data_IF_588396754043
#
_entry.id   IF_588396754043
#
_cell.length_a   1.000
_cell.length_b   1.000
_cell.length_c   1.000
_cell.angle_alpha   90.00
_cell.angle_beta   90.00
_cell.angle_gamma   90.00
#
_symmetry.space_group_name_H-M   'P 1'
#
loop_
_entity.id
_entity.type
_entity.pdbx_description
1 polymer ?
#
# COMPACT_ATOMS: atom_id res chain seq x y z
N UNK A 1 70.80 135.56 5.44
CA UNK A 1 70.42 134.13 6.57
C UNK A 1 69.25 134.62 7.12
N UNK A 2 68.65 135.47 7.59
CA UNK A 2 67.06 135.58 8.05
C UNK A 2 66.00 135.26 6.91
N UNK A 3 65.95 135.60 5.31
CA UNK A 3 65.11 135.25 5.07
C UNK A 3 65.15 134.09 4.54
N UNK A 4 66.19 132.95 4.57
CA UNK A 4 65.62 131.47 4.03
C UNK A 4 65.48 130.86 5.27
N UNK A 5 65.30 131.33 6.74
CA UNK A 5 64.98 130.91 7.72
C UNK A 5 63.56 130.68 8.02
N UNK A 6 62.57 131.99 7.36
CA UNK A 6 61.69 132.04 7.37
C UNK A 6 60.35 131.51 6.10
N UNK A 7 61.27 130.98 5.27
CA UNK A 7 60.50 130.30 3.82
C UNK A 7 60.68 129.01 4.67
N UNK A 8 61.86 128.50 5.24
CA UNK A 8 61.97 126.94 5.71
C UNK A 8 60.71 126.72 7.00
N UNK A 9 60.95 127.70 7.61
CA UNK A 9 59.76 127.62 8.57
C UNK A 9 58.07 128.18 8.02
N UNK A 10 58.08 128.52 7.12
CA UNK A 10 56.59 128.45 6.08
C UNK A 10 56.45 127.29 5.51
N UNK A 11 57.07 126.67 5.17
CA UNK A 11 57.40 125.45 4.54
C UNK A 11 57.12 124.48 5.09
N UNK A 12 57.51 124.23 6.54
CA UNK A 12 57.28 123.16 7.37
C UNK A 12 55.75 123.69 8.19
N UNK A 13 55.02 124.55 8.21
CA UNK A 13 53.79 125.20 8.81
C UNK A 13 52.94 124.38 7.52
N UNK A 14 53.10 124.73 5.98
CA UNK A 14 52.23 124.08 5.16
C UNK A 14 52.60 122.75 5.26
N UNK A 15 53.91 122.08 5.07
CA UNK A 15 53.65 120.23 5.24
C UNK A 15 53.15 119.56 6.34
N UNK A 16 52.78 120.62 7.39
CA UNK A 16 52.22 120.01 8.69
C UNK A 16 50.88 120.12 8.75
N UNK A 17 50.45 121.37 8.50
CA UNK A 17 49.22 122.06 7.65
C UNK A 17 48.51 120.48 6.73
N UNK A 18 49.49 120.50 5.86
CA UNK A 18 48.64 119.62 4.66
C UNK A 18 48.63 117.96 5.42
N UNK A 19 49.40 117.61 6.13
CA UNK A 19 49.59 116.26 6.92
C UNK A 19 48.55 116.49 7.81
N UNK A 20 48.06 117.14 8.61
CA UNK A 20 47.18 117.28 9.52
C UNK A 20 45.78 116.99 8.97
N UNK A 21 45.56 117.62 7.81
CA UNK A 21 44.39 117.93 6.68
C UNK A 21 43.96 116.43 6.10
N UNK A 22 45.46 115.68 5.73
CA UNK A 22 44.89 114.62 5.14
C UNK A 22 44.84 113.43 5.94
N UNK A 23 45.46 113.59 7.63
CA UNK A 23 45.32 112.60 8.22
C UNK A 23 43.76 112.44 9.09
N UNK A 24 43.26 113.96 9.36
CA UNK A 24 41.93 114.17 9.36
C UNK A 24 40.58 113.78 8.73
N UNK A 25 40.97 113.74 7.41
CA UNK A 25 40.20 113.16 6.32
C UNK A 25 40.42 111.77 6.29
N UNK A 26 41.31 111.05 5.93
CA UNK A 26 41.24 109.04 5.72
C UNK A 26 40.60 109.02 7.49
N UNK A 27 40.54 109.58 8.41
CA UNK A 27 39.60 108.95 9.73
C UNK A 27 38.25 109.03 9.57
N UNK A 28 38.25 110.33 8.92
CA UNK A 28 36.58 110.85 8.29
C UNK A 28 35.52 108.98 7.31
N UNK A 29 36.78 109.33 6.11
CA UNK A 29 36.27 108.16 5.49
C UNK A 29 36.32 107.20 6.01
N UNK A 30 36.99 106.12 6.85
CA UNK A 30 37.27 105.08 7.46
C UNK A 30 35.84 104.91 8.18
N UNK A 31 35.53 106.19 9.03
CA UNK A 31 34.51 105.78 9.93
C UNK A 31 33.06 105.95 9.01
N UNK A 32 32.79 106.50 7.99
CA UNK A 32 31.91 106.39 6.69
C UNK A 32 31.56 104.78 6.70
N UNK A 33 32.60 104.68 6.22
CA UNK A 33 32.49 103.13 5.29
C UNK A 33 32.78 102.39 6.68
N UNK A 34 32.84 102.61 7.71
CA UNK A 34 32.59 101.27 8.67
C UNK A 34 31.04 101.22 9.12
N UNK A 35 30.57 102.69 9.04
CA UNK A 35 29.13 102.88 9.21
C UNK A 35 28.38 101.96 7.95
N UNK A 36 28.62 102.43 6.80
CA UNK A 36 27.78 101.76 5.74
C UNK A 36 27.58 100.47 5.71
N UNK A 37 29.40 100.03 5.83
CA UNK A 37 29.28 98.38 5.79
C UNK A 37 28.90 97.87 7.15
N UNK A 38 28.49 98.38 8.35
CA UNK A 38 27.40 98.01 9.24
C UNK A 38 25.76 98.07 9.13
N UNK A 39 25.48 98.78 8.76
CA UNK A 39 24.39 99.31 8.26
C UNK A 39 23.82 98.07 6.64
N UNK A 40 24.86 97.47 5.78
CA UNK A 40 24.91 96.96 5.02
C UNK A 40 24.66 95.06 5.75
N UNK A 41 25.67 95.37 6.62
CA UNK A 41 25.17 93.98 7.43
C UNK A 41 24.46 93.52 7.93
N UNK A 42 23.41 94.86 8.64
CA UNK A 42 22.25 94.91 9.51
C UNK A 42 21.05 94.79 8.26
N UNK A 43 21.01 95.01 7.05
CA UNK A 43 20.17 95.25 6.30
C UNK A 43 20.15 93.68 5.51
N UNK A 44 21.71 93.21 5.60
CA UNK A 44 21.90 91.75 4.70
C UNK A 44 21.08 90.27 5.93
N UNK A 45 21.87 91.11 7.34
CA UNK A 45 21.07 90.02 8.43
C UNK A 45 19.53 90.38 8.45
N UNK A 46 18.88 91.19 8.40
CA UNK A 46 17.31 91.36 8.20
C UNK A 46 16.65 91.28 7.28
N UNK A 47 17.64 90.94 5.97
CA UNK A 47 16.67 90.24 5.04
C UNK A 47 17.31 88.92 4.63
N UNK A 48 18.22 88.32 5.44
CA UNK A 48 18.53 86.90 6.12
C UNK A 48 17.54 86.23 6.48
N UNK A 49 17.11 87.15 7.96
CA UNK A 49 16.53 86.65 8.50
C UNK A 49 14.71 86.34 8.68
N UNK A 50 14.69 87.26 7.22
CA UNK A 50 13.01 87.35 6.40
C UNK A 50 13.23 86.25 6.14
N UNK A 51 14.11 85.70 5.03
CA UNK A 51 14.10 84.61 3.99
C UNK A 51 14.10 83.24 4.93
N UNK A 52 15.05 83.56 5.78
CA UNK A 52 14.85 82.30 6.74
C UNK A 52 13.58 81.80 7.50
N UNK A 53 12.68 82.92 7.95
CA UNK A 53 11.27 83.02 8.37
C UNK A 53 10.34 82.33 7.23
N UNK A 54 10.23 82.54 6.10
CA UNK A 54 9.49 82.69 5.01
C UNK A 54 9.57 81.29 4.62
N UNK A 55 10.94 80.57 4.28
CA UNK A 55 11.36 79.20 4.08
C UNK A 55 11.07 78.37 5.20
N UNK A 56 11.20 78.58 6.38
CA UNK A 56 10.77 78.55 7.07
C UNK A 56 8.63 78.09 7.74
N UNK A 57 8.35 79.01 7.26
CA UNK A 57 6.84 79.00 7.25
C UNK A 57 6.17 77.96 5.74
N UNK A 58 6.63 77.87 4.53
CA UNK A 58 6.42 77.24 3.49
C UNK A 58 7.00 75.78 3.89
N UNK A 59 8.29 75.60 4.70
CA UNK A 59 8.62 74.73 4.51
C UNK A 59 7.24 73.91 5.80
N UNK A 60 7.03 74.44 6.86
CA UNK A 60 6.32 74.31 7.66
C UNK A 60 4.78 73.89 7.42
N UNK A 61 3.96 74.74 6.20
CA UNK A 61 2.80 75.03 5.35
C UNK A 61 3.22 73.36 4.31
N UNK A 62 4.12 73.49 3.90
CA UNK A 62 4.35 71.99 3.19
C UNK A 62 4.19 70.49 3.55
N UNK A 63 4.44 71.11 5.01
CA UNK A 63 4.81 69.71 5.96
C UNK A 63 3.77 69.16 6.35
N UNK A 64 3.00 70.23 6.62
CA UNK A 64 1.05 70.23 7.39
C UNK A 64 0.33 69.63 6.22
N UNK A 65 0.51 70.35 4.92
CA UNK A 65 0.08 69.67 3.72
C UNK A 65 -0.11 68.00 3.05
N UNK A 66 1.05 67.96 3.85
CA UNK A 66 1.98 66.65 3.41
C UNK A 66 1.43 65.31 4.28
N UNK A 67 1.71 65.99 5.32
CA UNK A 67 1.06 65.11 6.43
C UNK A 67 -0.56 64.81 6.28
N UNK A 68 -1.18 65.73 6.28
CA UNK A 68 -2.63 65.75 6.06
C UNK A 68 -3.28 64.82 4.89
N UNK A 69 -2.32 65.13 3.78
CA UNK A 69 -2.64 64.61 1.92
C UNK A 69 -2.00 62.98 2.91
N UNK A 70 -0.82 62.40 3.73
CA UNK A 70 -0.79 61.51 3.99
C UNK A 70 -1.92 60.24 5.09
N UNK A 71 -2.13 61.20 5.70
CA UNK A 71 -3.35 61.02 6.76
C UNK A 71 -4.73 60.42 5.95
N UNK A 72 -5.21 61.14 4.89
CA UNK A 72 -6.26 61.00 4.51
C UNK A 72 -5.62 59.51 3.27
N UNK A 73 -4.43 59.10 2.72
CA UNK A 73 -4.57 58.11 1.99
C UNK A 73 -4.36 57.27 3.17
N UNK A 74 -3.50 57.27 4.29
CA UNK A 74 -3.81 55.68 5.47
C UNK A 74 -4.95 55.84 5.90
N UNK A 75 -5.89 56.94 5.77
CA UNK A 75 -7.75 56.88 6.31
C UNK A 75 -8.44 55.69 5.49
N UNK A 76 -8.10 55.86 3.83
CA UNK A 76 -9.13 55.50 2.78
C UNK A 76 -8.12 54.68 2.59
N UNK A 77 -6.56 53.93 2.83
CA UNK A 77 -6.48 52.70 3.13
C UNK A 77 -6.94 51.87 3.58
N UNK A 78 -6.62 51.87 4.80
CA UNK A 78 -7.61 51.31 6.58
C UNK A 78 -9.11 51.00 6.01
N UNK A 79 -9.95 52.05 5.83
CA UNK A 79 -11.50 51.66 4.89
C UNK A 79 -11.82 51.07 4.01
N UNK A 80 -10.73 51.00 3.25
CA UNK A 80 -10.75 50.29 1.85
C UNK A 80 -10.57 48.52 2.15
N UNK A 81 -9.34 48.31 3.18
CA UNK A 81 -9.02 47.28 3.57
C UNK A 81 -9.82 46.62 4.39
N UNK A 82 -10.72 46.79 5.34
CA UNK A 82 -11.49 47.15 6.01
C UNK A 82 -12.76 46.36 5.31
N UNK A 83 -12.98 47.21 4.46
CA UNK A 83 -14.61 46.49 3.68
C UNK A 83 -13.99 45.56 2.84
N UNK A 84 -12.85 45.79 2.03
CA UNK A 84 -12.69 44.27 1.30
C UNK A 84 -12.52 43.44 2.49
N UNK A 85 -11.91 43.45 3.69
CA UNK A 85 -12.00 42.11 4.20
C UNK A 85 -13.26 41.65 4.74
N UNK A 86 -14.12 42.47 5.36
CA UNK A 86 -15.48 42.11 5.47
C UNK A 86 -16.14 41.82 4.06
N UNK A 87 -15.78 42.27 3.06
CA UNK A 87 -16.57 41.79 1.98
C UNK A 87 -16.03 39.94 1.63
N UNK A 88 -14.47 39.41 1.83
CA UNK A 88 -13.94 38.13 1.61
C UNK A 88 -14.31 37.80 2.94
N UNK A 89 -14.76 38.18 4.29
CA UNK A 89 -15.58 37.33 5.46
C UNK A 89 -17.10 37.45 5.08
N UNK A 90 -17.87 37.78 4.57
CA UNK A 90 -19.12 37.32 3.99
C UNK A 90 -18.99 36.24 2.80
N UNK A 91 -18.11 36.29 2.19
CA UNK A 91 -17.84 35.43 0.76
C UNK A 91 -17.60 34.04 1.29
N UNK A 92 -16.58 33.97 2.39
CA UNK A 92 -16.11 32.66 2.74
C UNK A 92 -17.80 32.30 3.45
N UNK A 93 -18.49 32.99 4.67
CA UNK A 93 -19.15 32.52 5.18
C UNK A 93 -20.62 31.51 3.97
N UNK A 94 -20.74 32.33 3.26
CA UNK A 94 -21.53 31.96 2.30
C UNK A 94 -21.07 31.09 1.63
N UNK A 95 -19.95 30.57 1.20
CA UNK A 95 -18.87 29.27 0.51
C UNK A 95 -18.82 28.38 1.52
N UNK A 96 -19.24 28.90 2.86
CA UNK A 96 -19.30 28.03 3.82
C UNK A 96 -20.69 27.15 4.48
N UNK A 97 -21.56 28.09 4.31
CA UNK A 97 -23.09 27.79 4.07
C UNK A 97 -23.57 27.00 2.98
N UNK A 98 -22.76 27.64 1.92
CA UNK A 98 -23.30 26.79 0.55
C UNK A 98 -22.60 25.26 0.57
N UNK A 99 -21.54 25.09 1.23
CA UNK A 99 -20.69 23.92 1.30
C UNK A 99 -21.74 23.04 2.64
N UNK A 100 -21.94 23.27 3.73
CA UNK A 100 -22.64 22.38 4.61
C UNK A 100 -23.86 21.94 3.95
N UNK A 101 -24.95 22.95 3.28
CA UNK A 101 -25.83 22.51 2.57
C UNK A 101 -25.44 21.43 1.35
N UNK A 102 -24.99 21.93 0.31
CA UNK A 102 -24.32 20.83 -0.34
C UNK A 102 -23.87 19.48 0.54
N UNK A 103 -23.19 19.27 1.74
CA UNK A 103 -22.80 17.92 2.09
C UNK A 103 -23.70 17.72 2.84
N UNK A 104 -25.02 18.02 3.46
CA UNK A 104 -26.24 17.66 4.01
C UNK A 104 -27.06 17.30 2.94
N UNK A 105 -27.01 17.76 1.96
CA UNK A 105 -27.89 17.50 0.98
C UNK A 105 -27.24 15.93 -0.04
N UNK A 106 -25.27 15.54 0.22
CA UNK A 106 -25.13 14.54 -0.52
C UNK A 106 -24.94 13.41 0.61
N UNK A 107 -25.31 13.52 1.95
CA UNK A 107 -25.50 12.65 3.22
C UNK A 107 -27.06 12.19 2.88
N UNK A 108 -27.96 12.74 2.58
CA UNK A 108 -29.66 12.59 2.58
C UNK A 108 -29.71 11.63 1.27
N UNK A 109 -28.98 11.85 -0.19
CA UNK A 109 -28.75 11.74 -1.46
C UNK A 109 -28.38 10.15 -0.80
N UNK A 110 -27.12 9.93 -0.19
CA UNK A 110 -26.26 8.80 0.09
C UNK A 110 -27.31 7.84 1.21
N UNK A 111 -27.71 8.80 2.03
CA UNK A 111 -28.47 7.98 2.89
C UNK A 111 -30.30 6.90 2.07
N UNK A 112 -30.65 7.77 1.11
CA UNK A 112 -32.04 7.36 -0.09
C UNK A 112 -31.15 6.25 -0.77
N UNK A 113 -29.96 6.41 -1.19
CA UNK A 113 -29.06 5.19 -1.76
C UNK A 113 -28.95 4.18 -1.28
N UNK A 114 -28.52 4.00 -0.07
CA UNK A 114 -28.14 3.23 0.86
C UNK A 114 -29.33 2.16 1.33
N UNK A 115 -30.57 3.15 1.80
CA UNK A 115 -31.92 2.45 1.67
C UNK A 115 -32.06 1.90 0.62
N UNK A 116 -32.53 1.95 -0.11
CA UNK A 116 -32.68 1.17 -1.60
C UNK A 116 -32.19 0.41 -1.94
N UNK A 117 -30.74 0.12 -2.21
CA UNK A 117 -29.51 -0.68 -2.25
C UNK A 117 -29.79 -1.71 -0.59
N UNK A 118 -30.00 -1.43 0.16
CA UNK A 118 -30.08 -2.05 1.51
C UNK A 118 -31.58 -2.77 0.63
N UNK A 119 -32.71 -2.43 0.44
CA UNK A 119 -34.05 -2.78 0.53
C UNK A 119 -33.77 -3.47 -0.49
N UNK A 120 -33.41 -3.51 -1.82
CA UNK A 120 -33.63 -3.88 -3.51
C UNK A 120 -32.53 -5.42 -3.17
N UNK A 121 -31.31 -5.12 -2.11
CA UNK A 121 -30.66 -6.29 -2.25
C UNK A 121 -30.82 -7.49 -1.16
N UNK A 122 -31.37 -7.14 -0.13
CA UNK A 122 -31.83 -7.50 0.81
C UNK A 122 -32.70 -8.57 0.05
N UNK A 123 -34.24 -7.83 -0.39
CA UNK A 123 -35.28 -8.54 -1.01
C UNK A 123 -35.36 -9.56 -2.22
N UNK A 124 -33.83 -8.94 -2.82
CA UNK A 124 -33.48 -9.94 -4.09
C UNK A 124 -32.68 -10.76 -3.68
N UNK A 125 -32.14 -11.09 -2.66
CA UNK A 125 -30.97 -12.20 -1.60
C UNK A 125 -32.23 -12.46 -0.88
N UNK A 126 -33.07 -12.74 -0.23
CA UNK A 126 -34.24 -12.85 0.81
C UNK A 126 -34.79 -13.42 -0.25
N UNK A 127 -35.54 -13.15 -1.39
CA UNK A 127 -36.32 -13.59 -2.45
C UNK A 127 -35.31 -15.03 -3.07
N UNK A 128 -34.02 -14.99 -3.65
CA UNK A 128 -33.56 -16.21 -3.96
C UNK A 128 -32.89 -17.02 -2.82
N UNK A 129 -32.85 -16.49 -1.63
CA UNK A 129 -33.12 -17.38 -0.97
C UNK A 129 -33.96 -17.98 -0.30
N UNK A 130 -34.90 -18.10 -0.36
CA UNK A 130 -36.66 -18.62 -0.38
C UNK A 130 -37.43 -18.82 -1.90
N UNK A 131 -36.74 -19.00 -2.65
CA UNK A 131 -36.64 -19.38 -3.90
C UNK A 131 -36.17 -20.78 -3.70
N UNK A 132 -34.85 -20.59 -3.58
CA UNK A 132 -33.42 -21.93 -3.31
C UNK A 132 -34.20 -22.66 -2.46
N UNK A 133 -35.01 -22.09 -0.90
CA UNK A 133 -35.11 -23.19 0.03
C UNK A 133 -36.14 -23.51 -0.05
N UNK A 134 -37.56 -22.97 -0.91
CA UNK A 134 -38.69 -23.49 -1.66
C UNK A 134 -38.70 -24.24 -2.48
N UNK A 135 -37.89 -24.33 -3.69
CA UNK A 135 -37.26 -25.14 -4.20
C UNK A 135 -36.77 -26.43 -3.92
N UNK A 136 -36.02 -26.53 -2.91
CA UNK A 136 -36.10 -27.20 -2.11
C UNK A 136 -36.92 -27.81 -1.48
N UNK A 137 -37.58 -27.31 -0.63
CA UNK A 137 -38.39 -27.86 0.09
C UNK A 137 -39.72 -28.05 -1.03
N UNK A 138 -39.90 -28.14 -2.23
CA UNK A 138 -40.81 -28.67 -2.84
C UNK A 138 -40.44 -29.83 -3.62
N UNK A 139 -38.61 -30.08 -3.67
CA UNK A 139 -37.77 -31.07 -4.02
C UNK A 139 -37.73 -32.38 -2.65
N UNK A 140 -37.60 -31.80 -1.53
CA UNK A 140 -37.76 -32.39 -0.87
C UNK A 140 -39.32 -33.27 -0.25
N UNK A 141 -40.32 -32.31 -0.54
CA UNK A 141 -42.09 -33.03 -0.59
C UNK A 141 -42.30 -33.72 -1.86
N UNK A 142 -41.39 -33.28 -2.69
CA UNK A 142 -41.42 -34.54 -4.20
C UNK A 142 -40.81 -35.58 -3.28
N UNK A 143 -39.40 -35.74 -3.34
CA UNK A 143 -38.99 -36.99 -2.71
C UNK A 143 -39.53 -37.58 -1.56
N UNK A 144 -40.14 -36.90 -0.78
CA UNK A 144 -40.92 -37.51 0.64
C UNK A 144 -42.64 -38.15 -0.08
N UNK A 145 -42.97 -37.17 -1.21
CA UNK A 145 -44.05 -37.93 -1.78
C UNK A 145 -43.79 -39.57 -2.44
N UNK A 146 -42.36 -39.31 -2.83
CA UNK A 146 -42.23 -40.74 -3.37
C UNK A 146 -41.85 -41.43 -1.96
N UNK A 147 -41.21 -40.91 -0.85
CA UNK A 147 -41.04 -41.69 0.33
C UNK A 147 -42.41 -42.50 0.78
N UNK A 148 -43.55 -41.74 0.22
CA UNK A 148 -44.82 -42.52 0.68
C UNK A 148 -45.55 -43.71 -0.65
N UNK A 149 -44.44 -44.03 -1.51
CA UNK A 149 -43.87 -44.43 -2.42
C UNK A 149 -42.97 -45.86 -1.85
N UNK A 150 -42.16 -45.28 -1.20
CA UNK A 150 -41.29 -46.33 -0.64
C UNK A 150 -41.24 -47.33 0.09
N UNK A 151 -42.39 -46.92 0.65
CA UNK A 151 -43.27 -47.65 1.44
C UNK A 151 -43.59 -49.07 0.76
N UNK A 152 -43.71 -49.04 -0.64
CA UNK A 152 -43.86 -50.43 -1.40
C UNK A 152 -42.56 -50.55 -2.06
N UNK A 153 -41.50 -50.14 -1.70
CA UNK A 153 -40.44 -50.43 -2.51
C UNK A 153 -39.26 -51.09 -1.46
N UNK A 154 -39.51 -51.43 -0.81
CA UNK A 154 -38.56 -52.44 0.55
C UNK A 154 -37.77 -53.39 -0.91
N UNK A 155 -38.16 -53.96 -2.12
CA UNK A 155 -37.74 -55.14 -2.70
C UNK A 155 -36.93 -54.30 -3.06
N UNK A 156 -36.57 -53.11 -3.80
CA UNK A 156 -35.23 -52.33 -4.31
C UNK A 156 -34.16 -52.78 -3.07
N UNK A 157 -34.21 -52.31 -2.00
CA UNK A 157 -33.20 -52.60 -0.67
C UNK A 157 -33.03 -54.02 -0.82
N UNK A 158 -33.81 -54.77 -1.00
CA UNK A 158 -33.98 -56.23 -0.59
C UNK A 158 -32.73 -56.78 -1.72
N UNK A 159 -33.17 -56.77 -2.91
CA UNK A 159 -32.16 -56.66 -4.29
C UNK A 159 -31.07 -56.12 -4.21
N UNK A 160 -30.68 -54.98 -3.61
CA UNK A 160 -29.12 -54.43 -3.82
C UNK A 160 -28.75 -55.09 -2.84
N UNK A 161 -29.37 -55.62 -1.41
CA UNK A 161 -28.89 -56.52 -0.52
C UNK A 161 -28.74 -57.91 -0.72
N UNK A 162 -28.95 -58.69 -1.29
CA UNK A 162 -28.77 -60.12 -1.89
C UNK A 162 -27.83 -60.24 -3.34
N UNK A 163 -27.21 -59.45 -3.97
CA UNK A 163 -26.49 -59.65 -5.34
C UNK A 163 -25.13 -59.08 -4.84
N UNK A 164 -24.15 -59.97 -4.80
CA UNK A 164 -22.98 -59.57 -4.59
C UNK A 164 -21.93 -58.20 -5.00
N UNK A 165 -22.32 -58.31 -6.36
CA UNK A 165 -21.86 -56.70 -7.42
C UNK A 165 -22.83 -55.69 -6.68
N UNK A 166 -23.90 -55.43 -6.76
CA UNK A 166 -24.90 -54.73 -5.63
C UNK A 166 -24.27 -54.14 -4.62
N UNK A 167 -23.71 -55.32 -3.82
CA UNK A 167 -23.23 -54.84 -3.26
C UNK A 167 -22.35 -54.30 -2.55
N UNK A 168 -20.86 -54.18 -3.44
CA UNK A 168 -19.68 -53.66 -3.68
C UNK A 168 -20.25 -52.14 -3.71
N UNK A 169 -20.91 -52.37 -4.79
CA UNK A 169 -21.21 -50.94 -5.42
C UNK A 169 -21.91 -50.41 -4.73
N UNK A 170 -22.61 -50.92 -3.40
CA UNK A 170 -23.23 -49.69 -2.35
C UNK A 170 -22.17 -49.20 -1.67
N UNK A 171 -21.36 -50.20 -0.93
CA UNK A 171 -20.05 -49.35 0.10
C UNK A 171 -19.31 -48.58 -0.86
N UNK A 172 -18.90 -48.72 -2.24
CA UNK A 172 -18.17 -47.88 -2.94
C UNK A 172 -19.07 -46.51 -2.95
N UNK A 173 -20.39 -46.29 -3.14
CA UNK A 173 -21.21 -45.57 -3.27
C UNK A 173 -21.10 -44.19 -1.99
N UNK A 174 -21.32 -45.58 -0.62
CA UNK A 174 -21.43 -44.73 0.43
C UNK A 174 -20.17 -44.17 0.97
N UNK A 175 -18.64 -44.46 0.50
CA UNK A 175 -17.42 -44.32 0.52
C UNK A 175 -17.27 -43.20 -0.47
N UNK A 176 -18.11 -42.95 -1.41
CA UNK A 176 -17.63 -41.82 -2.01
C UNK A 176 -18.38 -40.33 -1.96
N UNK A 177 -19.78 -40.57 -0.96
CA UNK A 177 -20.37 -39.94 -0.53
C UNK A 177 -20.11 -39.21 0.26
N UNK A 178 -19.08 -39.82 1.55
CA UNK A 178 -18.18 -39.63 2.49
C UNK A 178 -17.06 -38.40 1.86
N UNK A 179 -16.34 -39.20 0.84
CA UNK A 179 -15.31 -38.25 0.89
C UNK A 179 -16.11 -37.03 -0.15
N UNK A 180 -16.49 -37.04 -0.61
CA UNK A 180 -17.34 -35.65 -1.51
C UNK A 180 -18.09 -34.83 -0.43
N UNK A 181 -18.65 -35.30 0.15
CA UNK A 181 -19.05 -34.32 1.51
C UNK A 181 -17.74 -33.21 2.52
N UNK A 182 -16.49 -34.19 2.36
CA UNK A 182 -15.63 -34.08 3.46
C UNK A 182 -14.26 -33.20 3.03
N UNK A 183 -13.94 -33.62 1.82
CA UNK A 183 -12.90 -33.73 1.07
C UNK A 183 -13.18 -33.00 -0.18
N UNK A 184 -11.75 -31.78 -0.83
CA UNK A 184 -12.09 -31.22 -1.63
C UNK A 184 -11.52 -32.61 -3.10
N UNK A 185 -12.14 -32.23 -4.10
CA UNK A 185 -11.80 -33.23 -5.39
C UNK A 185 -9.87 -33.41 -5.47
N UNK A 186 -9.68 -32.19 -4.92
CA UNK A 186 -7.61 -32.29 -5.40
C UNK A 186 -7.07 -33.14 -4.27
N UNK A 187 -7.97 -33.42 -3.05
CA UNK A 187 -7.25 -34.67 -1.83
C UNK A 187 -7.38 -35.65 -1.94
N UNK A 188 -8.01 -36.35 -2.80
CA UNK A 188 -8.36 -37.58 -3.22
C UNK A 188 -8.38 -38.04 -4.67
N UNK A 189 -8.08 -39.27 -4.58
CA UNK A 189 -8.90 -39.70 -5.90
C UNK A 189 -9.42 -40.94 -5.80
N UNK A 190 -10.08 -41.12 -7.12
CA UNK A 190 -10.82 -42.74 -7.03
C UNK A 190 -10.63 -43.59 -8.24
N UNK A 191 -10.49 -44.65 -8.14
CA UNK A 191 -9.80 -45.79 -8.77
C UNK A 191 -8.45 -45.64 -9.31
N UNK A 192 -7.95 -45.37 -8.71
CA UNK A 192 -6.39 -45.01 -8.83
C UNK A 192 -5.34 -46.23 -7.98
N UNK A 193 -4.06 -46.26 -8.87
CA UNK A 193 -3.23 -47.19 -8.86
C UNK A 193 -2.58 -46.90 -7.93
N UNK A 194 -2.18 -47.09 -6.31
CA UNK A 194 -1.32 -46.67 -5.59
C UNK A 194 0.36 -46.91 -5.27
N UNK A 195 0.24 -48.24 -6.14
CA UNK A 195 1.91 -48.86 -6.65
C UNK A 195 1.84 -48.45 -7.58
N UNK A 196 3.34 -47.88 -7.88
CA UNK A 196 3.97 -47.71 -9.45
C UNK A 196 4.07 -49.57 -10.51
N UNK A 197 4.08 -50.17 -9.47
CA UNK A 197 4.24 -51.85 -10.22
C UNK A 197 2.78 -52.18 -10.35
N UNK A 198 1.87 -51.56 -9.68
CA UNK A 198 0.67 -52.57 -9.68
C UNK A 198 -0.10 -52.10 -10.54
N UNK A 199 -0.60 -53.21 -10.90
CA UNK A 199 -2.19 -53.43 -12.04
C UNK A 199 -3.10 -53.42 -11.02
N UNK A 200 -3.76 -53.16 -10.37
CA UNK A 200 -4.82 -53.48 -9.35
C UNK A 200 -5.03 -51.84 -8.84
N UNK A 201 -6.64 -51.43 -8.73
CA UNK A 201 -7.20 -50.42 -8.54
C UNK A 201 -7.49 -49.99 -7.19
N UNK A 202 -7.19 -48.96 -6.35
CA UNK A 202 -7.98 -48.75 -5.17
C UNK A 202 -9.30 -48.67 -5.71
N UNK A 203 -10.51 -48.36 -4.65
CA UNK A 203 -11.84 -47.55 -5.28
C UNK A 203 -11.58 -46.06 -4.89
N UNK A 204 -10.61 -45.55 -3.81
CA UNK A 204 -10.57 -44.28 -3.20
C UNK A 204 -8.89 -44.53 -2.46
N UNK A 205 -7.94 -43.52 -2.75
CA UNK A 205 -6.82 -43.02 -2.34
C UNK A 205 -6.80 -41.35 -1.62
N UNK A 206 -6.49 -41.43 -0.20
CA UNK A 206 -6.08 -39.90 -0.18
C UNK A 206 -5.25 -39.38 -0.34
N UNK A 207 -4.89 -38.17 -1.01
CA UNK A 207 -3.79 -37.63 -1.36
C UNK A 207 -3.04 -36.95 0.06
N UNK A 208 -1.87 -37.66 0.53
CA UNK A 208 -1.05 -36.94 1.89
C UNK A 208 0.44 -36.39 0.97
N UNK A 209 0.96 -35.02 1.62
CA UNK A 209 2.11 -34.57 1.66
C UNK A 209 3.57 -35.63 1.62
N UNK A 210 4.30 -36.25 0.85
CA UNK A 210 5.52 -36.61 1.21
C UNK A 210 6.55 -36.10 1.86
N UNK A 211 7.78 -36.34 2.46
CA UNK A 211 8.79 -36.19 3.26
C UNK A 211 9.73 -35.70 2.65
N UNK A 212 10.00 -36.03 1.14
CA UNK A 212 11.06 -35.71 0.49
C UNK A 212 11.00 -34.47 -0.84
N UNK A 213 9.93 -34.34 -0.77
CA UNK A 213 10.09 -33.39 -1.89
C UNK A 213 8.70 -32.74 -2.05
N UNK A 214 8.37 -31.45 -2.03
CA UNK A 214 7.20 -30.54 -2.14
C UNK A 214 5.78 -30.93 -3.00
N UNK A 215 6.34 -31.48 -3.64
CA UNK A 215 5.75 -32.51 -5.07
C UNK A 215 5.69 -34.13 -5.11
N UNK A 216 5.67 -34.83 -3.88
CA UNK A 216 5.61 -36.31 -3.86
C UNK A 216 4.28 -36.03 -3.17
N UNK A 217 3.56 -37.36 -3.85
CA UNK A 217 2.25 -37.73 -3.24
C UNK A 217 2.16 -39.08 -2.31
N UNK A 218 1.83 -38.98 -1.74
CA UNK A 218 1.69 -40.28 -0.32
C UNK A 218 0.05 -40.89 -0.85
N UNK A 219 -0.25 -41.64 -1.16
CA UNK A 219 -1.37 -42.28 -1.29
C UNK A 219 -1.82 -43.03 0.58
N UNK A 220 -2.83 -42.62 0.94
CA UNK A 220 -4.07 -43.39 1.51
C UNK A 220 -4.94 -44.07 1.29
N UNK A 221 -4.53 -45.85 0.86
CA UNK A 221 -5.74 -46.25 0.24
C UNK A 221 -6.94 -46.72 1.04
N UNK A 222 -7.90 -46.47 0.41
CA UNK A 222 -9.68 -46.76 1.33
C UNK A 222 -10.32 -47.91 0.57
N UNK A 223 -10.62 -49.10 0.67
CA UNK A 223 -11.22 -50.11 0.06
C UNK A 223 -12.50 -50.54 0.39
N UNK A 224 -13.67 -50.31 -0.10
CA UNK A 224 -14.54 -50.54 1.01
C UNK A 224 -15.39 -52.37 0.95
N UNK A 225 -15.58 -52.82 1.49
CA UNK A 225 -15.50 -54.40 1.70
C UNK A 225 -17.23 -54.89 2.93
N UNK A 226 -17.51 -55.39 2.11
CA UNK A 226 -19.03 -56.04 2.75
C UNK A 226 -19.62 -57.54 2.90
N UNK A 227 -18.49 -58.32 4.09
CA UNK A 227 -19.13 -59.36 4.50
C UNK A 227 -20.59 -59.42 4.87
N UNK A 228 -21.09 -59.66 4.46
CA UNK A 228 -23.12 -59.35 4.52
C UNK A 228 -22.69 -60.77 5.39
N UNK A 229 -23.14 -61.68 3.68
CA UNK A 229 -23.26 -63.00 4.27
C UNK A 229 -23.05 -63.66 5.37
N UNK A 230 -21.44 -63.73 5.80
CA UNK A 230 -21.06 -64.33 6.93
C UNK A 230 -21.41 -63.04 7.96
N UNK A 231 -21.95 -62.16 8.05
CA UNK A 231 -22.20 -61.14 9.16
C UNK A 231 -23.75 -61.91 9.82
N UNK A 232 -24.65 -61.60 8.24
CA UNK A 232 -25.96 -62.38 8.83
C UNK A 232 -25.93 -63.68 9.41
N UNK A 233 -25.18 -64.57 9.05
CA UNK A 233 -24.74 -65.93 9.59
C UNK A 233 -25.08 -65.85 11.08
N UNK A 234 -23.78 -65.24 11.39
CA UNK A 234 -23.24 -64.81 12.85
C UNK A 234 -24.37 -63.66 13.33
N UNK A 235 -25.37 -63.00 13.03
CA UNK A 235 -26.68 -62.40 13.43
C UNK A 235 -27.73 -63.51 14.13
N UNK A 236 -27.95 -64.12 12.72
CA UNK A 236 -29.48 -65.28 12.66
C UNK A 236 -28.80 -66.33 14.09
N UNK A 237 -27.45 -66.74 14.17
CA UNK A 237 -27.20 -67.58 15.53
C UNK A 237 -27.04 -67.18 16.62
N UNK A 238 -27.13 -65.86 16.85
CA UNK A 238 -27.32 -64.43 18.14
C UNK A 238 -28.70 -64.56 18.00
N UNK A 239 -29.75 -64.08 17.37
CA UNK A 239 -30.81 -64.17 17.54
C UNK A 239 -31.61 -65.54 18.08
N UNK A 240 -31.56 -66.56 17.41
CA UNK A 240 -31.61 -68.22 17.73
C UNK A 240 -30.98 -68.86 18.97
N UNK A 241 -30.07 -67.70 19.70
CA UNK A 241 -29.61 -68.11 20.93
C UNK A 241 -28.74 -69.32 20.55
N UNK A 242 -28.51 -69.91 19.34
CA UNK A 242 -27.29 -70.61 19.78
C UNK A 242 -25.96 -71.00 20.10
N UNK A 243 -25.51 -71.15 20.74
CA UNK A 243 -24.02 -70.66 21.20
C UNK A 243 -23.28 -71.48 20.40
N UNK A 244 -23.26 -73.00 19.93
CA UNK A 244 -22.73 -73.48 18.77
C UNK A 244 -21.71 -72.81 17.36
N UNK A 245 -23.49 -72.17 16.76
CA UNK A 245 -23.34 -71.77 15.59
C UNK A 245 -22.54 -70.29 15.70
N UNK A 246 -23.43 -69.33 16.44
CA UNK A 246 -22.32 -68.35 16.72
C UNK A 246 -21.15 -68.10 17.04
N UNK A 247 -20.58 -69.50 17.79
CA UNK A 247 -19.13 -69.63 17.92
C UNK A 247 -18.62 -69.95 16.55
N UNK A 248 -18.99 -71.20 15.88
CA UNK A 248 -18.76 -71.26 14.12
C UNK A 248 -18.77 -70.39 13.35
N UNK A 249 -20.12 -69.57 13.39
CA UNK A 249 -20.03 -68.12 12.73
C UNK A 249 -19.01 -67.22 12.28
N UNK A 250 -18.75 -66.67 14.20
CA UNK A 250 -17.94 -65.98 14.51
C UNK A 250 -16.44 -66.06 14.11
N UNK A 251 -16.24 -67.33 14.00
CA UNK A 251 -14.74 -67.33 12.99
C UNK A 251 -14.41 -67.82 11.86
N UNK A 252 -15.29 -67.52 11.14
CA UNK A 252 -15.98 -67.75 10.03
C UNK A 252 -15.84 -66.15 9.69
N UNK A 253 -16.39 -65.80 10.44
CA UNK A 253 -16.25 -64.03 10.27
C UNK A 253 -15.06 -63.02 10.40
N UNK A 254 -14.25 -64.16 11.22
CA UNK A 254 -12.87 -63.21 11.56
C UNK A 254 -11.78 -63.97 10.13
N UNK A 255 -11.97 -65.09 9.88
CA UNK A 255 -10.93 -65.31 8.98
C UNK A 255 -11.61 -64.96 7.56
N UNK A 256 -12.67 -64.40 6.87
CA UNK A 256 -13.16 -63.45 6.68
C UNK A 256 -12.80 -61.98 6.15
N UNK A 257 -12.86 -61.30 7.05
CA UNK A 257 -11.91 -59.93 7.70
C UNK A 257 -10.15 -60.04 7.56
N UNK A 258 -10.11 -61.08 7.79
CA UNK A 258 -8.40 -61.13 7.63
C UNK A 258 -8.30 -61.40 6.17
N UNK A 259 -8.81 -62.87 5.54
CA UNK A 259 -8.86 -62.48 4.14
C UNK A 259 -8.75 -61.14 3.42
N UNK A 260 -9.88 -60.32 3.59
CA UNK A 260 -10.01 -58.73 3.12
C UNK A 260 -9.23 -58.18 3.37
N UNK A 261 -8.31 -58.11 4.58
CA UNK A 261 -7.34 -57.26 4.91
C UNK A 261 -6.01 -57.96 4.69
N UNK A 262 -5.52 -58.86 4.13
CA UNK A 262 -4.70 -59.23 3.56
C UNK A 262 -4.82 -59.17 2.15
N UNK A 263 -6.03 -59.07 1.62
CA UNK A 263 -6.14 -58.55 -0.15
C UNK A 263 -6.05 -57.48 0.11
N UNK A 264 -6.11 -56.51 0.80
CA UNK A 264 -6.05 -54.98 0.70
C UNK A 264 -4.49 -54.58 0.59
N UNK A 265 -3.86 -54.97 1.77
CA UNK A 265 -2.32 -55.00 2.03
C UNK A 265 -1.72 -55.53 0.95
N UNK A 266 -1.68 -56.91 0.11
CA UNK A 266 -1.08 -57.59 -0.94
C UNK A 266 -1.38 -56.58 -2.20
N UNK A 267 -2.28 -55.93 -2.34
CA UNK A 267 -2.63 -55.20 -3.57
C UNK A 267 -2.46 -54.02 -3.20
N UNK A 268 -2.83 -53.30 -2.59
CA UNK A 268 -2.79 -51.83 -1.96
C UNK A 268 -1.78 -51.36 -1.17
N UNK A 269 -0.82 -51.44 -0.43
CA UNK A 269 -0.21 -50.72 0.82
C UNK A 269 1.53 -51.46 -0.12
N UNK A 270 2.37 -49.93 -0.65
CA UNK A 270 3.26 -50.47 -0.21
C UNK A 270 4.03 -48.81 -0.45
N UNK A 271 4.78 -48.46 0.92
CA UNK A 271 5.70 -47.27 0.97
C UNK A 271 6.95 -47.67 0.23
N UNK A 272 7.57 -46.35 -0.80
CA UNK A 272 7.36 -45.01 0.05
C UNK A 272 5.97 -44.45 -0.58
N UNK A 273 5.39 -44.71 -1.85
CA UNK A 273 4.26 -44.53 -2.50
C UNK A 273 2.83 -44.06 -1.83
N UNK A 274 2.58 -45.31 -0.99
CA UNK A 274 1.83 -45.08 0.04
C UNK A 274 2.34 -45.39 1.49
N UNK A 275 1.04 -44.42 2.28
CA UNK A 275 1.48 -45.21 3.73
C UNK A 275 1.79 -46.29 3.97
N UNK A 276 1.93 -46.46 5.38
CA UNK A 276 2.65 -47.90 6.14
C UNK A 276 1.65 -48.69 6.12
N UNK A 277 0.20 -48.12 6.22
CA UNK A 277 -1.49 -48.61 6.54
C UNK A 277 -1.79 -48.83 5.44
N UNK A 278 -3.51 -49.10 5.76
CA UNK A 278 -4.79 -48.56 4.81
C UNK A 278 -6.06 -48.61 5.45
N UNK A 279 -6.62 -48.13 4.80
CA UNK A 279 -8.05 -48.11 5.79
C UNK A 279 -9.37 -49.36 5.06
N UNK A 280 -9.65 -50.36 6.05
CA UNK A 280 -10.78 -51.13 5.18
C UNK A 280 -12.32 -50.37 6.07
N UNK A 281 -13.05 -49.77 4.92
CA UNK A 281 -14.29 -49.45 4.46
C UNK A 281 -15.40 -50.40 5.31
N UNK A 282 -16.17 -50.47 6.52
CA UNK A 282 -17.48 -51.34 6.54
C UNK A 282 -18.53 -50.38 6.02
N UNK A 283 -19.21 -50.81 5.43
CA UNK A 283 -20.27 -50.01 5.07
C UNK A 283 -21.28 -49.75 6.08
N UNK A 284 -21.71 -50.77 6.61
CA UNK A 284 -22.49 -50.58 7.77
C UNK A 284 -21.79 -50.60 9.08
N UNK A 285 -22.79 -49.92 10.42
CA UNK A 285 -21.80 -49.68 11.58
C UNK A 285 -21.68 -50.62 12.13
N UNK A 286 -22.60 -51.52 12.02
CA UNK A 286 -23.21 -53.01 12.89
C UNK A 286 -21.95 -54.03 12.82
N UNK A 287 -21.00 -54.21 11.36
CA UNK A 287 -20.58 -54.62 11.05
C UNK A 287 -19.21 -54.45 11.97
N UNK A 288 -18.87 -53.44 11.64
CA UNK A 288 -17.81 -52.75 12.24
C UNK A 288 -17.46 -53.09 13.86
N UNK A 289 -18.99 -52.47 14.47
CA UNK A 289 -19.00 -53.03 15.76
C UNK A 289 -18.88 -54.57 16.87
N UNK A 290 -19.00 -55.16 15.92
CA UNK A 290 -18.84 -56.63 15.97
C UNK A 290 -17.51 -56.88 15.63
N UNK A 291 -16.33 -56.21 14.49
CA UNK A 291 -15.05 -56.28 14.56
C UNK A 291 -14.54 -55.93 15.63
N UNK A 292 -14.52 -54.68 15.75
CA UNK A 292 -13.82 -53.89 17.33
C UNK A 292 -13.88 -54.85 18.21
N UNK A 293 -15.05 -55.53 18.51
CA UNK A 293 -15.29 -56.48 19.81
C UNK A 293 -14.50 -57.70 19.89
N UNK A 294 -13.85 -57.74 19.05
CA UNK A 294 -13.08 -58.88 18.73
C UNK A 294 -11.39 -58.38 18.86
N UNK A 295 -10.73 -57.97 19.90
CA UNK A 295 -9.78 -57.21 20.14
C UNK A 295 -8.16 -57.95 19.66
N UNK A 296 -8.49 -59.22 19.65
CA UNK A 296 -7.60 -60.12 18.64
C UNK A 296 -7.34 -60.28 17.69
N UNK A 297 -8.62 -59.92 16.67
CA UNK A 297 -9.09 -59.28 15.45
C UNK A 297 -8.29 -57.88 15.06
N UNK A 298 -8.53 -57.02 15.70
CA UNK A 298 -8.07 -55.68 15.20
C UNK A 298 -6.63 -56.10 15.69
N UNK A 299 -5.70 -56.11 16.18
CA UNK A 299 -4.88 -56.00 16.66
C UNK A 299 -3.61 -56.74 15.60
N UNK A 300 -4.48 -58.17 14.65
CA UNK A 300 -3.92 -59.15 13.83
C UNK A 300 -3.91 -57.68 12.30
N UNK A 301 -5.22 -57.31 12.11
CA UNK A 301 -5.28 -56.74 11.04
C UNK A 301 -4.50 -55.41 10.71
N UNK A 302 -4.35 -54.33 12.33
CA UNK A 302 -3.40 -53.43 12.48
C UNK A 302 -1.58 -53.80 12.61
N UNK A 303 -1.29 -55.44 12.98
CA UNK A 303 0.58 -54.89 13.66
C UNK A 303 0.81 -55.63 11.92
N UNK A 304 -0.43 -57.05 11.75
CA UNK A 304 0.14 -58.14 10.29
C UNK A 304 -0.08 -57.30 9.19
N UNK A 305 -0.67 -56.84 9.25
CA UNK A 305 -1.68 -56.26 7.40
C UNK A 305 -1.76 -54.92 7.21
N UNK A 306 -1.25 -54.58 8.30
CA UNK A 306 -1.30 -52.70 8.22
C UNK A 306 -2.15 -51.96 7.62
N UNK A 307 -3.88 -52.69 8.44
CA UNK A 307 -4.90 -52.34 8.26
C UNK A 307 -6.26 -51.50 9.22
N UNK A 308 -6.18 -50.46 9.25
CA UNK A 308 -7.08 -49.91 10.03
C UNK A 308 -8.61 -50.22 9.54
N UNK A 309 -9.60 -50.47 10.94
CA UNK A 309 -11.23 -50.81 9.59
C UNK A 309 -12.01 -49.87 10.51
N UNK A 310 -12.95 -49.61 9.35
CA UNK A 310 -13.68 -48.05 10.03
C UNK A 310 -15.15 -48.24 9.40
N UNK A 311 -16.31 -48.03 10.45
CA UNK A 311 -17.15 -48.05 9.86
C UNK A 311 -17.14 -46.02 10.05
N UNK A 312 -18.71 -45.89 9.38
CA UNK A 312 -19.02 -44.77 8.44
C UNK A 312 -18.56 -43.60 9.44
N UNK A 313 -19.29 -43.47 11.03
CA UNK A 313 -19.10 -42.46 12.15
C UNK A 313 -17.72 -42.52 12.25
N UNK A 314 -16.65 -43.24 12.46
CA UNK A 314 -15.50 -43.35 12.53
C UNK A 314 -14.05 -43.01 11.24
N UNK A 315 -14.62 -43.27 9.92
CA UNK A 315 -14.25 -42.80 9.04
C UNK A 315 -14.32 -41.15 9.00
N UNK A 316 -15.61 -40.89 8.84
CA UNK A 316 -15.86 -39.29 8.97
C UNK A 316 -14.87 -38.55 9.92
N UNK A 317 -14.70 -38.90 11.07
CA UNK A 317 -14.13 -38.58 11.66
C UNK A 317 -12.39 -38.30 11.52
N UNK A 318 -11.95 -39.56 11.07
CA UNK A 318 -10.77 -39.55 10.23
C UNK A 318 -10.42 -38.64 9.05
N UNK A 319 -11.82 -38.34 8.46
CA UNK A 319 -11.58 -37.76 7.04
C UNK A 319 -11.96 -36.04 7.74
N UNK A 320 -12.21 -35.48 8.70
CA UNK A 320 -12.07 -34.41 9.46
C UNK A 320 -11.28 -33.90 10.34
N UNK A 321 -10.58 -35.07 10.65
CA UNK A 321 -9.22 -34.77 11.63
C UNK A 321 -8.07 -34.52 10.50
N UNK A 322 -7.96 -35.38 9.09
CA UNK A 322 -7.29 -35.31 7.58
C UNK A 322 -7.45 -33.80 7.02
N UNK A 323 -8.79 -33.07 7.34
CA UNK A 323 -8.77 -31.91 6.86
C UNK A 323 -8.60 -30.91 7.67
N UNK A 324 -8.45 -31.25 8.75
CA UNK A 324 -7.71 -29.83 10.01
C UNK A 324 -6.22 -29.69 8.96
N UNK A 325 -5.51 -31.62 8.91
CA UNK A 325 -3.96 -31.03 8.90
C UNK A 325 -3.76 -30.60 7.53
N UNK A 326 -5.04 -30.83 6.38
CA UNK A 326 -4.39 -30.14 5.26
C UNK A 326 -4.77 -28.54 5.22
N UNK A 327 -5.40 -27.78 6.23
CA UNK A 327 -5.79 -26.92 6.18
C UNK A 327 -4.53 -26.23 6.50
N UNK A 328 -4.00 -26.69 7.65
CA UNK A 328 -2.54 -26.28 8.31
C UNK A 328 -1.61 -26.25 7.42
N UNK A 329 -2.01 -27.51 6.73
CA UNK A 329 -0.31 -27.47 5.48
C UNK A 329 -0.37 -26.24 4.34
N UNK A 330 -1.65 -25.78 3.88
CA UNK A 330 -2.26 -24.97 2.83
C UNK A 330 -1.62 -23.82 3.24
N UNK A 331 -1.93 -23.21 4.84
CA UNK A 331 -1.66 -21.91 5.42
C UNK A 331 0.32 -22.22 4.99
N UNK A 332 0.63 -23.24 5.31
CA UNK A 332 2.00 -23.15 5.31
C UNK A 332 2.67 -22.63 3.80
N UNK A 333 2.03 -23.29 3.04
CA UNK A 333 1.92 -23.32 1.46
C UNK A 333 2.20 -21.85 1.07
N UNK A 334 1.13 -21.12 2.02
CA UNK A 334 0.85 -19.78 1.08
C UNK A 334 2.03 -18.77 2.01
N UNK A 335 2.22 -19.33 3.39
CA UNK A 335 3.53 -18.49 3.88
C UNK A 335 4.71 -18.38 3.39
N UNK A 336 5.34 -19.61 2.89
CA UNK A 336 6.25 -20.08 1.94
C UNK A 336 6.58 -19.48 0.95
N UNK A 337 5.38 -18.81 -0.12
CA UNK A 337 4.93 -18.02 -1.36
C UNK A 337 5.49 -16.65 -0.72
N UNK A 338 4.79 -15.88 0.08
CA UNK A 338 5.48 -14.67 0.61
C UNK A 338 6.97 -14.78 0.77
N UNK A 339 7.61 -15.74 1.36
CA UNK A 339 9.01 -15.52 1.86
C UNK A 339 9.95 -15.57 0.15
N UNK A 340 9.29 -16.05 -1.26
CA UNK A 340 10.01 -16.37 -1.99
C UNK A 340 10.07 -15.08 -2.99
N UNK A 341 8.47 -14.23 -2.82
CA UNK A 341 8.02 -13.10 -3.69
C UNK A 341 9.05 -11.74 -2.80
N UNK A 342 9.15 -11.99 -1.17
CA UNK A 342 10.41 -11.25 -0.52
C UNK A 342 11.33 -11.27 -0.89
N UNK A 343 11.62 -12.73 -1.15
CA UNK A 343 13.21 -12.90 -1.63
C UNK A 343 13.61 -12.52 -2.85
N UNK A 344 12.67 -12.62 -3.74
CA UNK A 344 12.90 -12.46 -5.00
C UNK A 344 13.21 -10.27 -4.99
N UNK A 345 12.14 -9.86 -4.29
CA UNK A 345 11.86 -8.67 -4.27
C UNK A 345 13.19 -7.88 -3.53
N UNK A 346 13.91 -8.46 -2.60
CA UNK A 346 15.17 -7.89 -1.74
C UNK A 346 16.59 -8.26 -3.03
N UNK A 347 16.32 -9.40 -3.64
CA UNK A 347 17.34 -9.51 -5.02
C UNK A 347 17.47 -8.15 -5.85
N UNK A 348 15.67 -7.62 -6.37
CA UNK A 348 15.80 -6.82 -6.96
C UNK A 348 15.70 -5.41 -6.73
N UNK A 349 15.63 -5.10 -5.37
CA UNK A 349 16.02 -4.05 -4.64
C UNK A 349 17.50 -3.72 -4.44
N UNK A 350 18.12 -5.01 -3.86
CA UNK A 350 20.07 -4.93 -4.24
C UNK A 350 20.51 -4.51 -5.61
N UNK A 351 19.72 -5.04 -6.90
CA UNK A 351 20.41 -5.00 -7.98
C UNK A 351 19.86 -3.20 -8.60
N UNK A 352 19.11 -2.36 -7.87
CA UNK A 352 18.52 -1.63 -8.18
C UNK A 352 19.60 -0.40 -7.05
N UNK A 353 19.80 -1.01 -5.91
CA UNK A 353 21.19 -0.37 -5.03
C UNK A 353 22.45 0.27 -5.55
N UNK A 354 22.68 -0.46 -6.39
CA UNK A 354 23.66 -1.08 -7.58
C UNK A 354 23.72 -0.38 -8.62
N UNK A 355 22.79 0.23 -8.91
CA UNK A 355 22.51 0.98 -10.20
C UNK A 355 22.38 2.45 -9.60
N UNK A 356 21.93 2.71 -8.31
CA UNK A 356 21.89 4.04 -7.76
C UNK A 356 23.41 4.57 -7.20
N UNK A 357 24.61 3.65 -6.49
CA UNK A 357 25.78 3.62 -6.65
C UNK A 357 26.96 4.13 -7.79
N UNK A 358 26.28 3.56 -9.15
CA UNK A 358 26.81 3.98 -10.60
C UNK A 358 26.20 5.29 -10.79
N UNK A 359 24.70 5.49 -10.60
CA UNK A 359 24.22 6.99 -10.86
C UNK A 359 25.10 8.03 -9.90
N UNK A 360 25.14 7.96 -8.56
CA UNK A 360 26.30 8.36 -7.46
C UNK A 360 27.41 8.98 -7.99
N UNK A 361 28.72 7.86 -8.90
CA UNK A 361 29.90 8.18 -8.98
C UNK A 361 29.71 8.73 -10.51
N UNK A 362 28.87 8.65 -11.26
CA UNK A 362 28.71 9.36 -12.36
C UNK A 362 28.44 10.60 -12.49
N UNK A 363 27.78 11.13 -11.26
CA UNK A 363 27.22 12.44 -11.30
C UNK A 363 28.81 13.40 -10.68
N UNK A 364 29.04 12.68 -9.66
CA UNK A 364 30.20 12.76 -9.12
C UNK A 364 31.57 13.10 -9.82
N UNK A 365 31.72 12.01 -10.63
CA UNK A 365 32.67 12.23 -11.93
C UNK A 365 32.60 13.65 -12.78
N UNK A 366 31.21 13.66 -13.15
CA UNK A 366 30.76 14.81 -13.98
C UNK A 366 31.05 15.87 -13.53
N UNK A 367 30.43 16.37 -11.83
CA UNK A 367 30.99 17.29 -10.63
C UNK A 367 32.85 17.35 -11.08
N UNK A 368 33.88 16.47 -10.85
CA UNK A 368 34.83 16.70 -10.91
C UNK A 368 35.28 17.48 -12.29
N UNK A 369 35.02 16.52 -13.51
CA UNK A 369 35.14 17.51 -15.04
C UNK A 369 34.81 18.53 -14.49
N UNK A 370 33.71 19.00 -13.89
CA UNK A 370 33.44 20.37 -14.43
C UNK A 370 34.16 21.29 -13.71
N UNK A 371 34.71 21.04 -12.60
CA UNK A 371 35.63 21.34 -11.61
C UNK A 371 37.01 22.02 -12.31
N UNK A 372 37.25 21.02 -13.23
CA UNK A 372 38.62 20.85 -14.24
C UNK A 372 38.30 21.67 -14.85
N UNK A 373 37.39 21.76 -15.58
CA UNK A 373 37.51 23.06 -16.86
C UNK A 373 37.01 23.98 -16.69
N UNK A 374 36.17 24.33 -15.28
CA UNK A 374 35.30 25.64 -15.09
C UNK A 374 36.61 26.17 -14.39
N UNK A 375 37.29 25.77 -13.46
CA UNK A 375 38.42 26.33 -12.30
C UNK A 375 39.40 26.47 -13.00
N UNK A 376 40.23 25.25 -13.28
CA UNK A 376 41.70 24.92 -13.58
C UNK A 376 41.85 25.62 -15.27
N UNK A 377 41.37 24.92 -15.99
CA UNK A 377 41.88 25.21 -17.49
C UNK A 377 40.71 26.93 -17.41
N UNK A 378 39.94 27.17 -17.13
CA UNK A 378 39.29 29.17 -17.69
C UNK A 378 40.43 30.25 -16.34
N UNK A 379 40.74 29.47 -15.55
CA UNK A 379 41.63 30.30 -14.76
C UNK A 379 43.02 30.26 -15.48
N UNK A 380 43.65 29.29 -16.23
CA UNK A 380 44.37 29.12 -16.76
C UNK A 380 44.69 30.05 -18.17
N UNK A 381 43.59 29.86 -18.55
CA UNK A 381 43.54 30.43 -19.90
C UNK A 381 43.45 32.20 -19.47
N UNK A 382 42.77 32.46 -18.92
CA UNK A 382 42.63 33.66 -18.56
C UNK A 382 43.49 34.52 -17.70
N UNK A 383 44.54 33.84 -17.26
CA UNK A 383 46.00 34.19 -16.98
C UNK A 383 46.97 34.47 -17.84
N UNK A 384 46.57 33.61 -19.25
CA UNK A 384 47.48 33.44 -20.34
C UNK A 384 46.64 34.78 -21.51
N UNK A 385 45.63 35.01 -21.27
CA UNK A 385 45.14 35.99 -21.66
C UNK A 385 45.24 37.45 -21.42
N UNK A 386 45.47 37.02 -20.07
CA UNK A 386 45.72 38.80 -19.46
C UNK A 386 47.07 39.18 -19.96
N UNK A 387 48.15 38.76 -20.22
CA UNK A 387 49.60 38.84 -20.77
C UNK A 387 49.63 39.41 -22.40
N UNK A 388 48.09 39.66 -22.67
CA UNK A 388 48.59 39.74 -24.30
C UNK A 388 47.56 41.37 -24.16
N UNK A 389 48.73 41.85 -25.06
CA UNK A 389 47.69 43.59 -24.70
C UNK A 389 46.76 43.64 -25.35
N UNK A 390 45.62 44.07 -25.53
CA UNK A 390 44.25 44.43 -26.24
C UNK A 390 44.85 44.99 -27.20
N UNK A 391 44.20 44.37 -28.38
CA UNK A 391 44.95 45.21 -29.82
C UNK A 391 43.70 46.02 -29.95
N UNK A 392 43.25 47.29 -30.76
CA UNK A 392 42.48 47.87 -30.54
C UNK A 392 41.35 47.52 -31.54
N UNK A 393 39.93 47.76 -31.46
CA UNK A 393 38.92 46.89 -31.97
C UNK A 393 38.57 46.74 -33.12
N UNK A 394 39.31 47.83 -34.25
CA UNK A 394 39.39 47.33 -35.51
C UNK A 394 40.42 46.94 -36.30
N UNK A 395 41.85 46.61 -35.70
CA UNK A 395 42.60 45.62 -36.09
C UNK A 395 41.68 44.20 -35.71
N UNK A 396 41.24 44.20 -34.77
CA UNK A 396 40.48 42.67 -33.85
C UNK A 396 39.23 41.99 -35.02
N UNK A 397 38.55 43.46 -35.63
CA UNK A 397 37.84 42.53 -36.53
C UNK A 397 38.24 42.44 -37.60
N UNK A 398 39.69 43.05 -38.54
CA UNK A 398 40.12 42.51 -39.68
C UNK A 398 40.65 40.73 -39.60
N UNK A 399 41.12 40.48 -38.11
CA UNK A 399 41.98 39.14 -37.94
C UNK A 399 40.60 37.91 -37.73
N UNK A 400 39.51 38.31 -36.59
CA UNK A 400 38.51 37.94 -36.58
C UNK A 400 36.98 38.39 -36.88
N UNK A 401 36.70 38.88 -38.02
CA UNK A 401 35.16 39.32 -38.60
C UNK A 401 34.53 38.30 -37.95
N UNK A 402 33.64 38.55 -36.70
CA UNK A 402 32.56 37.91 -36.25
C UNK A 402 31.83 38.98 -36.38
N UNK A 403 30.73 38.16 -37.40
CA UNK A 403 29.55 38.46 -38.16
C UNK A 403 28.38 38.08 -36.67
N UNK A 404 27.94 39.55 -36.45
CA UNK A 404 26.90 39.35 -35.17
C UNK A 404 25.76 39.11 -36.14
N UNK A 405 25.06 37.99 -36.85
CA UNK A 405 23.98 38.38 -37.58
C UNK A 405 23.25 37.36 -36.15
N UNK A 406 22.25 38.21 -36.08
CA UNK A 406 20.96 38.41 -34.56
C UNK A 406 20.18 37.15 -35.09
N UNK A 407 20.91 36.02 -34.97
CA UNK A 407 19.85 34.25 -35.41
C UNK A 407 19.51 34.66 -33.63
N UNK A 408 18.10 34.96 -33.46
CA UNK A 408 17.59 35.33 -32.13
C UNK A 408 16.05 35.01 -33.03
N UNK A 409 15.88 33.75 -33.61
CA UNK A 409 14.71 32.77 -34.02
C UNK A 409 14.50 31.30 -33.64
N UNK A 410 13.47 31.08 -33.25
CA UNK A 410 12.90 30.23 -32.79
C UNK A 410 14.07 28.84 -31.78
N UNK A 411 13.60 28.89 -30.34
CA UNK A 411 12.36 27.45 -30.26
C UNK A 411 12.47 27.86 -29.04
#
# INVERSE_FOLDING_TARGET
MELILLIVIAVLMIVLLVLSLTKGNNQTQAEQLQIALRQQMQENREELNRSIRELRMEMTQTLNQNMQQLQDVLHKNMMTTGELQRQKFDMMARQQEALLKSTEKRLDDMRLMVEEKLQKTLNERIGQSFEIVRSQLENVQKGLGEMKSLAQDVGGLKKVLSNVKMRGTFGEVQLGALLEQMMSPEQYDANVKTKKSGTEFVEFAIKLPGKDDANSTVYLPIDAKFPKDVYEQYYDAFEAGDAALMESSGKQLENTIKKMAKDIHDKYVGPPFTTDFAIMFLPFESIYAEVIRRTSLIETLQKEYKIVVTGPTTLGAILNSLQMGFRTLAIQKRTGEVWTVLGAVKTEFSKFGGLLEKVQKNLQSAGDQLEEVMGKRTRAIERKLRQVEQLPHEESQKILPIDVEDDLTDY
#
